data_IF_747727723683
#
_entry.id   IF_747727723683
#
_cell.length_a   1.000
_cell.length_b   1.000
_cell.length_c   1.000
_cell.angle_alpha   90.00
_cell.angle_beta   90.00
_cell.angle_gamma   90.00
#
_symmetry.space_group_name_H-M   'P 1'
#
loop_
_entity.id
_entity.type
_entity.pdbx_description
1 polymer ?
#
# COMPACT_ATOMS: atom_id res chain seq x y z
N UNK A 1 26.82 -6.26 -10.15
CA UNK A 1 26.44 -5.10 -9.43
C UNK A 1 26.69 -4.77 -8.40
N UNK A 2 27.09 -3.70 -7.91
CA UNK A 2 27.36 -3.33 -6.45
C UNK A 2 26.07 -2.79 -5.33
N UNK A 3 26.08 -3.22 -4.65
CA UNK A 3 24.97 -3.14 -3.58
C UNK A 3 25.60 -1.75 -3.19
N UNK A 4 24.60 -0.87 -3.18
CA UNK A 4 24.72 0.56 -2.25
C UNK A 4 23.81 0.90 -1.28
N UNK A 5 24.04 1.02 -0.28
CA UNK A 5 23.13 1.87 0.83
C UNK A 5 22.83 3.35 0.15
N UNK A 6 21.36 3.88 0.66
CA UNK A 6 21.16 4.84 0.33
C UNK A 6 21.70 6.13 1.37
N UNK A 7 21.93 5.72 2.38
CA UNK A 7 22.18 7.06 3.67
C UNK A 7 23.52 7.15 3.41
N UNK A 8 24.47 6.71 3.10
CA UNK A 8 25.82 7.35 3.18
C UNK A 8 26.33 7.86 1.44
N UNK A 9 24.85 8.41 0.68
CA UNK A 9 24.99 8.90 -1.02
C UNK A 9 24.90 10.18 -0.56
N UNK A 10 25.51 11.15 -1.59
CA UNK A 10 24.92 12.71 -1.68
C UNK A 10 23.78 12.82 -1.62
N UNK A 11 23.11 11.58 -2.69
CA UNK A 11 21.46 12.43 -2.90
C UNK A 11 20.86 12.08 -1.86
N UNK A 12 21.31 11.09 -0.70
CA UNK A 12 20.39 11.19 0.45
C UNK A 12 20.73 12.28 1.41
N UNK A 13 22.06 13.34 1.52
CA UNK A 13 22.47 14.31 1.73
C UNK A 13 21.17 15.62 1.42
N UNK A 14 21.36 15.48 -0.14
CA UNK A 14 20.63 16.50 -0.73
C UNK A 14 18.79 16.12 0.08
N UNK A 15 18.74 15.03 -0.27
CA UNK A 15 16.83 14.88 0.34
C UNK A 15 17.25 15.14 1.72
N UNK A 16 17.93 14.93 2.80
CA UNK A 16 17.77 15.75 4.06
C UNK A 16 18.15 17.34 4.04
N UNK A 17 19.22 17.80 3.51
CA UNK A 17 18.67 19.33 3.24
C UNK A 17 17.58 19.77 2.60
N UNK A 18 17.25 18.76 1.72
CA UNK A 18 15.29 19.79 1.33
C UNK A 18 14.51 19.04 2.38
N UNK A 19 14.28 18.34 3.15
CA UNK A 19 13.73 18.41 4.35
C UNK A 19 13.83 18.79 5.24
N UNK A 20 14.93 19.12 5.77
CA UNK A 20 15.16 20.45 6.81
C UNK A 20 14.84 21.99 5.81
N UNK A 21 14.71 21.57 4.92
CA UNK A 21 14.20 23.59 4.29
C UNK A 21 12.43 23.58 4.28
N UNK A 22 12.30 22.22 4.15
CA UNK A 22 10.38 22.00 4.22
C UNK A 22 10.07 22.60 5.63
N UNK A 23 10.89 21.75 7.01
CA UNK A 23 10.20 22.22 8.00
C UNK A 23 10.67 23.34 8.62
N UNK A 24 12.17 24.31 8.28
CA UNK A 24 12.47 25.36 8.16
C UNK A 24 11.45 26.66 8.09
N UNK A 25 10.70 26.02 6.38
CA UNK A 25 9.43 26.82 6.07
C UNK A 25 8.19 26.73 6.65
N UNK A 26 8.14 25.29 7.35
CA UNK A 26 7.00 25.19 8.11
C UNK A 26 5.89 24.30 7.08
N UNK A 27 6.47 24.13 5.93
CA UNK A 27 5.88 23.08 4.54
C UNK A 27 5.67 21.58 5.62
N UNK A 28 6.72 21.49 6.37
CA UNK A 28 6.67 19.70 6.66
C UNK A 28 6.68 19.76 8.31
N UNK A 29 5.67 19.69 8.63
CA UNK A 29 5.33 19.25 10.73
C UNK A 29 6.36 18.49 11.25
N UNK A 30 6.89 19.05 11.89
CA UNK A 30 8.27 17.96 12.68
C UNK A 30 7.16 16.79 13.33
N UNK A 31 6.01 17.11 13.69
CA UNK A 31 5.75 15.74 14.67
C UNK A 31 5.36 14.86 13.40
N UNK A 32 5.99 14.91 11.85
CA UNK A 32 5.63 13.97 10.75
C UNK A 32 6.93 12.72 11.34
N UNK A 33 7.94 13.00 12.26
CA UNK A 33 8.90 12.21 12.66
C UNK A 33 8.31 10.99 13.97
N UNK A 34 7.43 11.67 14.67
CA UNK A 34 6.97 11.25 16.06
C UNK A 34 5.36 10.81 16.09
N UNK A 35 4.54 11.27 15.35
CA UNK A 35 2.76 10.96 15.27
C UNK A 35 2.84 9.17 14.91
N UNK A 36 2.06 8.67 15.61
CA UNK A 36 1.34 7.71 14.90
C UNK A 36 0.33 7.66 14.23
N UNK A 37 -0.02 6.67 13.86
CA UNK A 37 -1.39 6.68 12.54
C UNK A 37 -2.46 6.86 13.17
N UNK A 38 -3.01 7.10 14.27
CA UNK A 38 -4.13 7.57 15.10
C UNK A 38 -4.32 8.92 15.02
N UNK A 39 -3.10 9.62 15.51
CA UNK A 39 -2.92 11.01 15.37
C UNK A 39 -2.71 12.11 14.45
N UNK A 40 -2.26 11.17 13.13
CA UNK A 40 -2.38 11.03 11.68
C UNK A 40 -3.63 11.11 11.54
N UNK A 41 -4.58 10.50 11.99
CA UNK A 41 -6.03 10.18 11.34
C UNK A 41 -6.69 11.32 12.45
N UNK A 42 -6.76 11.39 13.47
CA UNK A 42 -6.93 12.68 14.18
C UNK A 42 -6.86 13.68 13.40
N UNK A 43 -5.68 14.59 12.80
CA UNK A 43 -5.50 15.49 12.35
C UNK A 43 -5.73 15.56 10.77
N UNK A 44 -6.23 14.86 10.14
CA UNK A 44 -7.17 14.86 8.48
C UNK A 44 -8.42 14.74 9.16
N UNK A 45 -8.93 14.41 10.04
CA UNK A 45 -10.42 14.60 10.39
C UNK A 45 -11.07 15.67 11.48
N UNK A 46 -10.11 16.48 11.58
CA UNK A 46 -10.38 17.57 11.74
C UNK A 46 -11.13 18.88 11.46
N UNK A 47 -11.88 19.64 12.10
CA UNK A 47 -12.85 20.37 11.42
C UNK A 47 -12.50 21.42 10.47
N UNK A 48 -11.27 21.72 10.44
CA UNK A 48 -10.38 22.17 9.63
C UNK A 48 -9.32 21.49 8.49
N UNK A 49 -9.33 21.69 7.46
CA UNK A 49 -8.02 21.36 6.96
C UNK A 49 -6.83 22.01 6.93
N UNK A 50 -5.86 20.94 8.04
CA UNK A 50 -4.71 21.61 8.23
C UNK A 50 -3.34 20.92 7.46
N UNK A 51 -3.68 19.49 6.66
CA UNK A 51 -2.88 18.44 6.14
C UNK A 51 -3.60 18.97 4.35
N UNK A 52 -2.03 19.71 4.14
CA UNK A 52 -2.31 19.76 2.46
C UNK A 52 -1.55 18.78 1.86
N UNK A 53 -1.03 18.19 2.13
CA UNK A 53 -0.23 16.84 1.31
C UNK A 53 0.67 15.72 2.25
N UNK A 54 0.31 14.26 1.66
CA UNK A 54 1.13 13.36 2.90
C UNK A 54 1.45 11.91 1.85
N UNK A 55 2.29 11.41 2.51
CA UNK A 55 2.55 10.02 2.05
C UNK A 55 2.28 8.70 2.61
N UNK A 56 0.34 8.03 1.59
CA UNK A 56 -0.32 7.15 2.62
C UNK A 56 -0.46 6.26 0.99
N UNK A 57 -0.82 5.31 1.62
CA UNK A 57 -1.45 4.23 0.35
C UNK A 57 -2.63 4.90 -0.43
N UNK A 58 -3.17 5.76 0.40
CA UNK A 58 -4.70 5.78 -0.21
C UNK A 58 -5.60 7.11 0.71
N UNK A 59 -6.08 7.92 0.11
CA UNK A 59 -6.98 8.82 1.30
C UNK A 59 -7.64 8.47 2.02
N UNK A 60 -7.42 6.73 2.59
CA UNK A 60 -8.48 5.97 3.54
C UNK A 60 -8.54 6.35 5.07
N UNK A 61 -7.55 7.64 5.48
CA UNK A 61 -7.72 7.89 6.28
C UNK A 61 -8.90 9.21 7.07
N UNK A 62 -9.17 9.86 6.06
CA UNK A 62 -10.14 10.70 5.74
C UNK A 62 -11.71 10.21 6.05
N UNK A 63 -12.34 10.00 6.72
CA UNK A 63 -13.69 9.40 6.79
C UNK A 63 -14.73 9.45 5.81
N UNK A 64 -15.31 8.42 5.19
CA UNK A 64 -15.86 7.77 3.86
C UNK A 64 -17.05 9.32 3.85
N UNK A 65 -17.37 9.58 5.08
CA UNK A 65 -18.59 10.35 4.87
C UNK A 65 -18.33 11.91 4.25
N UNK A 66 -17.08 12.43 4.60
CA UNK A 66 -16.08 13.70 4.73
C UNK A 66 -15.78 13.81 3.47
N UNK A 67 -17.04 15.34 2.67
CA UNK A 67 -16.41 15.46 1.09
C UNK A 67 -15.37 15.92 0.62
N UNK A 68 -15.06 16.76 1.93
CA UNK A 68 -13.05 16.63 1.52
C UNK A 68 -12.12 15.73 1.10
N UNK A 69 -12.68 14.43 1.40
CA UNK A 69 -11.54 13.42 0.83
C UNK A 69 -12.06 13.07 -0.89
N UNK A 70 -12.57 13.66 -1.29
CA UNK A 70 -12.37 14.03 -2.58
C UNK A 70 -11.45 15.47 -3.60
N UNK A 71 -11.61 16.18 -2.80
CA UNK A 71 -10.41 17.15 -2.70
C UNK A 71 -9.43 17.10 -2.66
N UNK A 72 -8.42 16.02 -2.53
CA UNK A 72 -7.47 15.13 -2.67
C UNK A 72 -7.08 14.59 -3.87
N UNK A 73 -6.28 14.39 -4.34
CA UNK A 73 -5.64 13.84 -5.40
C UNK A 73 -4.07 13.02 -5.14
N UNK A 74 -4.27 12.26 -6.17
CA UNK A 74 -2.85 11.53 -6.06
C UNK A 74 -1.88 12.69 -6.74
N UNK A 75 -0.40 12.61 -6.42
CA UNK A 75 0.18 13.26 -7.18
C UNK A 75 1.16 11.93 -8.03
N UNK A 76 1.12 12.50 -9.31
CA UNK A 76 1.53 11.55 -10.13
C UNK A 76 3.00 11.46 -10.02
N UNK A 77 3.51 10.51 -10.41
CA UNK A 77 5.08 10.19 -10.72
C UNK A 77 6.12 11.58 -10.93
N UNK A 78 6.92 11.80 -9.92
CA UNK A 78 7.59 13.73 -9.91
C UNK A 78 9.02 12.95 -10.73
N UNK A 79 9.24 13.45 -11.06
CA UNK A 79 10.65 13.56 -12.24
C UNK A 79 11.51 15.16 -11.99
N UNK A 80 12.40 14.92 -12.05
CA UNK A 80 13.45 16.59 -11.90
C UNK A 80 13.88 16.75 -13.37
N UNK A 81 14.43 18.14 -13.51
CA UNK A 81 14.93 18.76 -14.86
C UNK A 81 14.76 18.20 -16.05
N UNK A 82 15.63 16.83 -15.26
CA UNK A 82 16.41 15.81 -16.66
C UNK A 82 15.30 14.43 -17.08
N UNK A 83 13.99 14.71 -16.25
CA UNK A 83 12.82 13.51 -16.68
C UNK A 83 13.13 12.61 -16.14
N UNK A 84 14.18 12.18 -15.59
CA UNK A 84 14.79 11.37 -14.63
C UNK A 84 13.51 10.82 -13.76
N UNK A 85 13.35 9.64 -13.60
CA UNK A 85 12.19 9.40 -12.49
C UNK A 85 13.18 9.54 -11.26
N UNK A 86 12.24 9.83 -10.18
CA UNK A 86 12.68 10.35 -8.61
C UNK A 86 12.90 9.05 -7.88
N UNK A 87 11.20 8.75 -7.88
CA UNK A 87 10.80 7.93 -7.03
C UNK A 87 9.84 7.06 -7.17
N UNK A 88 9.87 5.58 -7.41
CA UNK A 88 8.99 4.95 -7.63
C UNK A 88 8.70 3.26 -6.45
N UNK A 89 7.65 3.40 -5.16
CA UNK A 89 7.67 2.83 -4.68
C UNK A 89 7.51 1.23 -4.21
N UNK A 90 7.15 0.88 -6.08
CA UNK A 90 6.50 -0.45 -6.39
C UNK A 90 7.85 -1.42 -6.06
N UNK A 91 7.49 -2.31 -5.28
CA UNK A 91 8.18 -3.54 -5.13
C UNK A 91 8.37 -4.48 -6.42
N UNK A 92 9.23 -5.17 -7.11
CA UNK A 92 8.67 -6.20 -7.82
C UNK A 92 7.74 -7.18 -6.85
N UNK A 93 6.77 -8.05 -7.33
CA UNK A 93 6.37 -9.20 -7.31
C UNK A 93 7.11 -9.87 -6.45
N UNK A 94 6.92 -10.61 -4.85
CA UNK A 94 7.55 -11.16 -3.98
C UNK A 94 6.92 -12.74 -3.92
N UNK A 95 7.19 -13.27 -4.04
CA UNK A 95 6.87 -14.49 -3.51
C UNK A 95 7.30 -14.69 -1.90
N UNK A 96 5.84 -14.42 -0.75
CA UNK A 96 5.91 -14.44 0.60
C UNK A 96 5.05 -16.18 0.60
N UNK A 97 5.57 -16.52 1.56
CA UNK A 97 4.67 -17.77 2.26
C UNK A 97 3.63 -17.00 3.27
N UNK A 98 2.18 -17.44 2.60
CA UNK A 98 0.96 -16.94 3.42
C UNK A 98 0.49 -18.00 4.14
N UNK A 99 0.33 -19.33 4.05
CA UNK A 99 -0.30 -20.19 4.55
C UNK A 99 1.57 -21.53 4.76
N UNK A 100 1.39 -22.18 5.50
CA UNK A 100 1.77 -23.80 5.61
C UNK A 100 1.07 -25.16 5.97
N UNK A 101 1.18 -25.68 5.37
CA UNK A 101 0.67 -27.39 6.17
C UNK A 101 1.70 -27.77 6.75
N UNK A 102 1.39 -28.18 8.43
CA UNK A 102 2.23 -29.12 9.50
C UNK A 102 2.40 -29.86 8.93
N UNK A 103 3.93 -30.61 9.16
CA UNK A 103 4.06 -32.24 9.09
C UNK A 103 3.26 -33.31 9.41
N UNK A 104 2.89 -32.64 10.78
CA UNK A 104 1.87 -33.26 11.84
C UNK A 104 0.33 -33.35 11.01
N UNK A 105 -0.43 -32.94 10.12
CA UNK A 105 -1.24 -32.71 9.63
C UNK A 105 -1.96 -34.08 9.62
N UNK A 106 -3.10 -34.14 9.29
CA UNK A 106 -3.51 -35.56 9.63
C UNK A 106 -4.30 -35.88 8.34
N UNK A 107 -4.50 -35.22 7.54
CA UNK A 107 -5.69 -34.83 6.56
C UNK A 107 -4.64 -33.40 5.63
N UNK A 108 -3.54 -33.81 5.21
CA UNK A 108 -2.55 -32.88 4.24
C UNK A 108 -3.28 -32.13 2.92
N UNK A 109 -3.46 -33.42 2.15
CA UNK A 109 -4.33 -32.95 1.21
C UNK A 109 -5.95 -32.34 1.04
N UNK A 110 -6.35 -32.53 2.04
CA UNK A 110 -7.57 -31.63 3.01
C UNK A 110 -7.08 -30.20 3.02
N UNK A 111 -6.19 -29.92 3.54
CA UNK A 111 -5.65 -28.72 4.47
C UNK A 111 -4.98 -28.38 2.93
N UNK A 112 -4.35 -28.78 1.92
CA UNK A 112 -3.92 -28.32 0.54
C UNK A 112 -4.71 -27.47 -0.67
N UNK A 113 -5.79 -28.30 -0.28
CA UNK A 113 -7.07 -28.28 -0.96
C UNK A 113 -7.71 -27.00 -0.84
N UNK A 114 -8.15 -26.74 0.70
CA UNK A 114 -8.59 -25.53 1.43
C UNK A 114 -7.73 -24.53 0.92
N UNK A 115 -6.47 -24.39 1.05
CA UNK A 115 -5.34 -23.27 1.12
C UNK A 115 -5.46 -22.86 -0.65
N UNK A 116 -5.67 -24.02 -1.94
CA UNK A 116 -5.76 -23.93 -3.26
C UNK A 116 -7.41 -23.09 -3.57
N UNK A 117 -8.34 -23.53 -2.92
CA UNK A 117 -9.34 -22.67 -3.01
C UNK A 117 -9.47 -21.48 -2.59
N UNK A 118 -8.74 -20.98 -1.36
CA UNK A 118 -8.26 -19.37 -0.83
C UNK A 118 -7.94 -18.86 -2.19
N UNK A 119 -6.62 -19.32 -2.67
CA UNK A 119 -6.40 -18.71 -3.74
C UNK A 119 -7.00 -18.05 -4.97
N UNK A 120 -7.94 -19.10 -5.35
CA UNK A 120 -8.91 -18.84 -6.56
C UNK A 120 -9.62 -17.71 -6.46
N UNK A 121 -9.72 -16.91 -7.78
CA UNK A 121 -10.72 -15.55 -7.71
C UNK A 121 -11.29 -15.10 -6.80
N UNK A 122 -12.78 -16.39 -7.41
CA UNK A 122 -14.11 -15.94 -6.47
C UNK A 122 -13.84 -16.08 -4.79
N UNK A 123 -12.99 -16.89 -4.38
CA UNK A 123 -12.76 -16.73 -3.22
C UNK A 123 -12.06 -15.59 -2.35
N UNK A 124 -10.98 -14.99 -3.40
CA UNK A 124 -10.15 -13.89 -3.08
C UNK A 124 -10.95 -12.53 -3.06
N UNK A 125 -12.23 -12.36 -4.30
CA UNK A 125 -13.22 -11.56 -4.23
C UNK A 125 -14.26 -11.51 -2.82
N UNK A 126 -14.94 -12.89 -2.79
CA UNK A 126 -15.80 -12.92 -1.37
C UNK A 126 -14.66 -12.61 -0.18
N UNK A 127 -13.86 -12.98 -0.07
CA UNK A 127 -13.09 -12.61 1.35
C UNK A 127 -12.95 -11.31 1.36
N UNK A 128 -12.71 -10.48 0.28
CA UNK A 128 -12.75 -8.68 0.36
C UNK A 128 -13.74 -8.23 0.45
N UNK A 129 -14.85 -8.49 -0.54
CA UNK A 129 -15.71 -7.55 -0.72
C UNK A 129 -17.27 -8.13 -0.41
N UNK A 130 -17.45 -9.47 0.14
CA UNK A 130 -18.45 -10.38 0.47
C UNK A 130 -18.93 -11.60 -0.14
N UNK A 131 -20.12 -12.04 -0.27
CA UNK A 131 -21.35 -12.55 -0.99
C UNK A 131 -21.40 -11.80 -2.06
N UNK A 132 -21.45 -12.90 -3.65
CA UNK A 132 -21.54 -12.93 -4.68
C UNK A 132 -23.44 -12.55 -4.71
N UNK A 133 -23.70 -11.67 -5.21
CA UNK A 133 -25.24 -11.47 -5.36
C UNK A 133 -25.77 -10.69 -4.21
N UNK A 134 -24.87 -10.49 -3.02
CA UNK A 134 -25.32 -9.67 -2.23
C UNK A 134 -24.99 -8.46 -1.67
N UNK A 135 -23.32 -8.61 -1.64
CA UNK A 135 -22.59 -7.72 -1.63
C UNK A 135 -21.87 -6.84 -2.55
N UNK A 136 -21.65 -7.87 -4.25
CA UNK A 136 -21.21 -7.59 -5.36
C UNK A 136 -21.54 -8.82 -6.40
N UNK A 137 -21.83 -8.31 -7.19
CA UNK A 137 -22.00 -9.35 -8.78
C UNK A 137 -21.10 -8.81 -9.72
N UNK A 138 -21.40 -10.00 -10.62
CA UNK A 138 -20.90 -10.07 -12.02
C UNK A 138 -21.46 -9.12 -12.61
N UNK A 139 -20.48 -7.78 -13.64
CA UNK A 139 -20.75 -6.75 -13.98
C UNK A 139 -21.63 -7.83 -15.66
N UNK A 140 -22.30 -7.07 -16.06
CA UNK A 140 -23.15 -7.26 -17.46
C UNK A 140 -22.00 -6.87 -18.59
N UNK A 141 -22.47 -7.75 -19.70
CA UNK A 141 -21.56 -8.01 -21.11
C UNK A 141 -21.42 -6.00 -21.43
N UNK A 142 -20.22 -5.52 -22.18
CA UNK A 142 -19.65 -4.93 -22.47
C UNK A 142 -19.38 -3.70 -21.21
N UNK A 143 -19.22 -3.99 -19.98
CA UNK A 143 -18.80 -3.64 -18.59
C UNK A 143 -17.35 -3.21 -19.40
N UNK A 144 -16.57 -2.56 -18.67
CA UNK A 144 -15.40 -3.01 -18.39
C UNK A 144 -14.88 -2.61 -16.64
N UNK A 145 -13.49 -3.14 -16.21
CA UNK A 145 -13.04 -2.80 -15.44
C UNK A 145 -12.13 -1.44 -15.24
N UNK A 146 -11.80 -0.81 -14.06
CA UNK A 146 -11.33 0.32 -13.75
C UNK A 146 -10.04 0.62 -14.64
N UNK A 147 -9.30 -0.77 -15.08
CA UNK A 147 -7.89 -0.81 -15.63
C UNK A 147 -8.70 -2.10 -16.70
N UNK A 148 -8.59 -2.27 -17.93
CA UNK A 148 -8.44 -3.10 -18.93
C UNK A 148 -7.57 -4.09 -18.97
N UNK A 149 -6.29 -4.16 -18.47
CA UNK A 149 -5.32 -4.72 -18.91
C UNK A 149 -5.28 -5.79 -17.14
N UNK A 150 -6.23 -5.64 -16.25
CA UNK A 150 -6.20 -6.38 -14.98
C UNK A 150 -6.27 -7.65 -15.03
N UNK A 151 -6.47 -8.23 -16.48
CA UNK A 151 -6.85 -9.51 -16.42
C UNK A 151 -7.81 -10.09 -15.61
N UNK A 152 -8.45 -9.76 -15.09
CA UNK A 152 -9.94 -10.31 -14.36
C UNK A 152 -11.12 -9.85 -14.45
N UNK A 153 -11.98 -10.69 -14.69
CA UNK A 153 -13.09 -9.96 -15.48
C UNK A 153 -13.80 -8.87 -14.21
N UNK A 154 -14.90 -8.10 -15.07
CA UNK A 154 -15.63 -6.86 -14.57
C UNK A 154 -16.64 -7.36 -13.62
N UNK A 155 -16.51 -6.68 -12.37
CA UNK A 155 -17.58 -6.86 -10.98
C UNK A 155 -18.20 -5.64 -11.17
N UNK A 156 -19.19 -5.66 -10.22
CA UNK A 156 -19.80 -4.39 -9.52
C UNK A 156 -19.78 -4.33 -7.72
N UNK A 157 -18.99 -3.44 -7.26
CA UNK A 157 -19.91 -3.62 -5.75
C UNK A 157 -20.98 -2.85 -5.39
N UNK A 158 -22.21 -3.39 -5.15
CA UNK A 158 -23.54 -3.53 -5.17
C UNK A 158 -23.50 -1.87 -3.36
N UNK A 159 -22.54 -2.34 -2.36
CA UNK A 159 -22.92 -1.66 -1.24
C UNK A 159 -21.55 -2.09 -0.22
N UNK A 160 -20.58 -1.60 0.17
CA UNK A 160 -20.14 -1.59 0.94
C UNK A 160 -18.50 -0.80 0.89
N UNK A 161 -18.13 0.07 1.78
CA UNK A 161 -17.01 0.60 1.90
C UNK A 161 -16.45 -0.85 2.85
N UNK A 162 -15.51 -0.98 2.52
CA UNK A 162 -14.73 -2.65 3.31
C UNK A 162 -13.57 -1.65 4.31
N UNK A 163 -13.35 -0.51 4.23
CA UNK A 163 -12.43 -0.01 5.68
C UNK A 163 -13.29 1.17 6.19
N UNK A 164 -13.26 1.28 7.24
CA UNK A 164 -13.60 2.60 8.27
C UNK A 164 -15.04 1.85 9.04
N UNK A 165 -15.72 0.80 8.65
CA UNK A 165 -16.43 0.87 9.21
C UNK A 165 -16.48 -0.77 10.15
N UNK A 166 -16.89 -1.35 10.96
CA UNK A 166 -16.85 -2.28 11.79
C UNK A 166 -18.27 -3.29 10.97
N UNK A 167 -17.74 -4.35 10.28
CA UNK A 167 -18.82 -5.34 9.56
C UNK A 167 -17.94 -7.08 10.09
N UNK A 168 -19.33 -7.45 9.63
CA UNK A 168 -18.78 -9.05 9.64
C UNK A 168 -19.57 -10.51 8.40
N UNK A 169 -19.06 -9.49 7.18
CA UNK A 169 -20.13 -9.97 6.16
C UNK A 169 -18.56 -10.15 5.75
N UNK A 170 -17.27 -9.87 5.39
CA UNK A 170 -16.00 -10.08 4.92
C UNK A 170 -15.15 -10.34 5.87
N UNK A 171 -14.35 -11.12 5.24
CA UNK A 171 -12.88 -11.31 6.16
C UNK A 171 -11.52 -10.33 5.92
N UNK A 172 -11.99 -9.14 5.24
CA UNK A 172 -11.19 -8.12 5.10
C UNK A 172 -9.72 -8.41 4.56
N UNK A 173 -9.62 -9.40 3.91
CA UNK A 173 -8.45 -10.25 3.14
C UNK A 173 -7.20 -10.95 4.08
N UNK A 174 -7.78 -11.59 5.30
CA UNK A 174 -7.40 -12.62 6.23
C UNK A 174 -6.89 -14.13 5.40
N UNK A 175 -6.14 -14.24 5.34
CA UNK A 175 -5.56 -15.22 4.62
C UNK A 175 -4.92 -15.14 3.36
N UNK A 176 -4.79 -15.95 2.51
CA UNK A 176 -4.35 -16.52 0.80
C UNK A 176 -5.03 -15.98 -0.18
N UNK A 177 -4.59 -15.02 -0.68
CA UNK A 177 -5.45 -14.71 -1.48
C UNK A 177 -4.69 -14.40 -2.81
N UNK A 178 -5.11 -13.98 -3.86
CA UNK A 178 -4.48 -13.47 -5.50
C UNK A 178 -4.24 -11.99 -5.12
N UNK A 179 -3.72 -11.41 -6.07
CA UNK A 179 -3.03 -10.04 -6.38
C UNK A 179 -4.69 -9.07 -6.09
N UNK A 180 -4.42 -8.68 -4.79
CA UNK A 180 -5.68 -7.55 -4.93
C UNK A 180 -5.49 -6.30 -5.63
N UNK A 181 -4.76 -6.04 -6.12
CA UNK A 181 -4.47 -4.97 -7.17
C UNK A 181 -5.00 -5.41 -8.68
N UNK A 182 -5.39 -6.64 -9.02
CA UNK A 182 -5.70 -7.03 -10.35
C UNK A 182 -7.14 -7.36 -9.90
N UNK A 183 -7.62 -7.60 -9.05
CA UNK A 183 -8.71 -8.11 -8.52
C UNK A 183 -9.57 -6.75 -8.57
N UNK A 184 -9.01 -5.80 -7.64
CA UNK A 184 -9.60 -4.42 -8.02
C UNK A 184 -9.69 -3.89 -9.17
N UNK A 185 -8.65 -3.53 -9.80
CA UNK A 185 -8.60 -3.10 -11.02
C UNK A 185 -9.98 -3.75 -12.00
N UNK A 186 -10.62 -4.80 -11.53
CA UNK A 186 -11.66 -5.28 -12.62
C UNK A 186 -13.13 -4.67 -11.70
N UNK A 187 -13.01 -3.77 -10.83
CA UNK A 187 -13.67 -3.37 -10.48
C UNK A 187 -14.91 -2.15 -11.72
N UNK A 188 -15.89 -1.98 -11.55
CA UNK A 188 -16.53 -1.40 -12.68
C UNK A 188 -17.02 -0.01 -11.82
N UNK A 189 -16.12 1.04 -12.48
CA UNK A 189 -16.44 2.49 -11.60
C UNK A 189 -17.85 3.03 -11.92
N UNK A 190 -18.67 2.87 -10.59
CA UNK A 190 -19.67 3.81 -10.58
C UNK A 190 -19.86 5.35 -11.17
N UNK A 191 -19.02 6.02 -11.08
CA UNK A 191 -18.79 7.22 -11.13
C UNK A 191 -18.51 8.21 -10.20
N UNK A 192 -18.14 7.41 -8.37
CA UNK A 192 -18.03 7.94 -7.17
C UNK A 192 -16.83 8.37 -7.58
N UNK A 193 -16.54 9.03 -7.38
CA UNK A 193 -14.71 10.20 -7.19
C UNK A 193 -14.14 9.44 -5.65
N UNK A 194 -15.25 9.34 -4.33
CA UNK A 194 -14.63 9.23 -3.23
C UNK A 194 -14.68 7.69 -2.91
N UNK A 195 -15.07 6.61 -3.32
CA UNK A 195 -14.96 5.18 -3.60
C UNK A 195 -13.58 5.16 -3.22
N UNK A 196 -13.15 4.33 -2.45
CA UNK A 196 -11.58 4.07 -1.79
C UNK A 196 -11.11 2.84 -2.85
N UNK A 197 -11.55 1.66 -3.41
CA UNK A 197 -11.04 1.45 -4.28
C UNK A 197 -10.59 1.86 -6.01
N UNK A 198 -11.30 3.03 -6.19
CA UNK A 198 -11.03 4.03 -6.92
C UNK A 198 -9.71 4.75 -6.50
N UNK A 199 -9.98 5.36 -5.35
CA UNK A 199 -8.64 6.16 -4.98
C UNK A 199 -7.21 5.33 -5.30
N UNK A 200 -7.21 3.99 -4.48
CA UNK A 200 -5.86 3.04 -4.63
C UNK A 200 -5.92 3.05 -6.12
N UNK A 201 -6.92 2.56 -6.75
CA UNK A 201 -6.61 1.95 -8.24
C UNK A 201 -5.67 3.19 -8.87
N UNK A 202 -6.68 4.44 -8.77
CA UNK A 202 -6.02 5.64 -9.66
C UNK A 202 -4.43 6.11 -9.01
N UNK A 203 -4.69 5.82 -7.83
CA UNK A 203 -3.09 5.94 -7.17
C UNK A 203 -1.99 5.21 -7.57
N UNK A 204 -1.88 3.78 -7.87
CA UNK A 204 -1.31 3.10 -8.36
C UNK A 204 -1.04 3.05 -9.62
N UNK A 205 -1.88 3.38 -10.47
CA UNK A 205 -2.02 3.49 -12.04
C UNK A 205 -1.17 4.61 -12.37
N UNK A 206 -1.07 5.53 -11.48
CA UNK A 206 0.11 6.74 -12.02
C UNK A 206 1.68 5.96 -11.55
N UNK A 207 2.20 5.09 -11.11
CA UNK A 207 3.53 4.18 -10.91
C UNK A 207 3.64 2.85 -11.23
N UNK A 208 2.29 2.45 -12.59
CA UNK A 208 2.90 1.26 -12.93
C UNK A 208 3.81 0.99 -13.87
N UNK A 209 4.40 0.00 -13.66
CA UNK A 209 5.92 -0.32 -14.76
C UNK A 209 6.51 1.51 -14.63
N UNK A 210 6.67 1.64 -13.42
CA UNK A 210 7.93 2.57 -13.27
C UNK A 210 8.87 2.00 -12.05
N UNK A 211 9.03 0.78 -11.89
CA UNK A 211 9.62 0.39 -10.90
C UNK A 211 11.58 0.24 -11.08
N UNK A 212 12.35 0.76 -10.73
CA UNK A 212 13.84 0.61 -11.34
C UNK A 212 14.45 -0.91 -11.40
N UNK A 213 14.83 -0.61 -12.49
CA UNK A 213 16.08 -1.92 -12.87
C UNK A 213 16.80 -1.93 -11.71
N UNK A 214 17.34 -3.42 -11.08
CA UNK A 214 18.39 -3.87 -10.37
C UNK A 214 17.31 -3.35 -9.11
N UNK A 215 16.48 -4.15 -8.85
CA UNK A 215 15.97 -4.20 -7.62
C UNK A 215 16.34 -5.72 -7.00
N UNK A 216 16.60 -5.20 -5.49
CA UNK A 216 16.58 -6.70 -4.84
C UNK A 216 15.48 -7.14 -4.10
N UNK A 217 15.16 -8.10 -4.79
CA UNK A 217 13.93 -8.58 -4.21
C UNK A 217 14.12 -9.44 -2.81
N UNK A 218 14.51 -10.23 -2.47
CA UNK A 218 13.71 -11.33 -1.48
C UNK A 218 15.53 -11.77 -1.11
N UNK A 219 16.29 -11.28 0.26
CA UNK A 219 17.54 -11.93 0.18
C UNK A 219 17.07 -13.36 1.14
N UNK A 220 17.43 -14.12 0.85
CA UNK A 220 16.96 -15.40 1.99
C UNK A 220 18.29 -16.09 2.91
N UNK A 221 17.91 -15.78 4.32
CA UNK A 221 18.95 -16.33 5.13
C UNK A 221 18.84 -17.66 5.98
N UNK A 222 19.97 -18.04 6.19
CA UNK A 222 20.01 -18.99 7.07
C UNK A 222 20.05 -18.55 8.30
N UNK A 223 19.34 -19.90 9.45
CA UNK A 223 19.18 -19.32 11.01
C UNK A 223 20.10 -18.14 11.81
N UNK A 224 21.26 -18.70 11.06
CA UNK A 224 22.27 -17.79 12.06
C UNK A 224 22.37 -16.21 11.53
N UNK A 225 22.62 -16.08 10.18
CA UNK A 225 22.64 -15.07 9.40
C UNK A 225 21.20 -14.16 9.65
N UNK A 226 20.29 -14.78 9.77
CA UNK A 226 18.75 -14.11 10.15
C UNK A 226 19.21 -13.71 11.84
N UNK A 227 19.89 -14.15 12.67
CA UNK A 227 20.15 -13.88 14.04
C UNK A 227 21.01 -12.82 13.78
N UNK A 228 21.80 -12.62 13.44
CA UNK A 228 22.72 -11.48 13.21
C UNK A 228 22.12 -10.92 12.56
N UNK A 229 20.91 -10.87 11.55
CA UNK A 229 21.23 -9.33 10.77
C UNK A 229 19.95 -8.75 11.70
N UNK A 230 19.37 -9.58 12.78
CA UNK A 230 17.89 -8.76 13.38
C UNK A 230 19.11 -8.05 14.58
N UNK A 231 19.76 -8.58 15.22
CA UNK A 231 20.91 -7.87 16.17
C UNK A 231 21.16 -6.79 15.34
N UNK A 232 21.58 -6.62 14.56
CA UNK A 232 22.54 -5.56 14.04
C UNK A 232 21.79 -4.28 12.92
N UNK A 233 20.26 -5.08 13.00
CA UNK A 233 19.56 -4.44 12.03
C UNK A 233 18.83 -2.97 13.24
N UNK A 234 18.35 -3.70 14.14
CA UNK A 234 17.36 -2.50 15.25
C UNK A 234 18.28 -1.39 15.53
N UNK A 235 19.89 -1.59 15.95
CA UNK A 235 20.57 -0.52 16.21
C UNK A 235 21.01 0.39 14.83
N UNK A 236 21.24 -0.16 14.00
CA UNK A 236 21.19 0.44 12.49
C UNK A 236 19.86 1.20 12.33
N UNK A 237 18.78 0.79 12.12
CA UNK A 237 17.65 1.10 11.85
C UNK A 237 17.25 2.73 13.24
N UNK A 238 17.91 2.75 14.00
CA UNK A 238 17.35 3.26 15.63
C UNK A 238 18.15 4.59 15.07
N UNK A 239 19.09 4.06 14.91
CA UNK A 239 20.66 5.49 14.30
C UNK A 239 20.13 6.72 13.46
N UNK A 240 19.76 5.44 12.18
CA UNK A 240 18.98 6.28 11.04
C UNK A 240 17.94 7.20 11.19
N UNK A 241 17.02 6.69 11.80
CA UNK A 241 15.93 7.01 12.17
C UNK A 241 15.71 8.31 13.15
N UNK A 242 16.36 8.41 13.89
CA UNK A 242 16.96 9.42 14.94
C UNK A 242 17.81 10.59 14.26
N UNK A 243 18.88 10.18 13.08
CA UNK A 243 19.60 11.07 12.60
C UNK A 243 18.59 11.54 11.58
N UNK A 244 17.50 11.39 11.07
CA UNK A 244 17.10 11.60 9.45
C UNK A 244 16.04 12.68 10.51
N UNK A 245 15.87 12.22 11.83
CA UNK A 245 14.85 12.97 12.34
C UNK A 245 15.54 14.79 12.75
N UNK A 246 16.66 14.26 13.60
CA UNK A 246 17.59 15.76 13.34
C UNK A 246 18.31 16.30 12.73
N UNK A 247 18.19 15.66 11.43
CA UNK A 247 18.79 16.45 10.08
C UNK A 247 17.56 17.25 9.84
N UNK A 248 16.10 17.10 9.48
CA UNK A 248 15.07 17.27 9.52
C UNK A 248 14.82 18.62 10.22
N UNK A 249 15.05 18.13 11.91
CA UNK A 249 14.57 19.14 12.18
C UNK A 249 15.75 20.06 12.35
N UNK A 250 16.61 20.11 12.12
CA UNK A 250 17.81 21.51 12.42
C UNK A 250 18.39 21.15 13.98
N UNK A 251 18.37 19.72 14.57
CA UNK A 251 18.37 19.50 16.03
C UNK A 251 19.78 18.88 16.17
#
# INVERSE_FOLDING_TARGET
GKVTVAYNTEGFREAMTYLNKLTSEKLLDPLTFTQNAEAFKAMVNSETTIVGASVRGAMTDINTSDPRRTEYESIPVLYNNEKTIQFCPQAPASVNIVAAVSKNCKNPEAAFRMLDLMVSEDCSIMTRWGQEDVDWRRAAEGNKGMYEDAGYGPFLLESNPIWGTPQNQHWMQTGPFIRQYAIAAGMVWDGNTANTEYMIAKGIGGYLNKAPSGYITKLVYTADEEARRNELQTGVEDYVNSSVAAFATGS
#
